data_IF_885313310950
#
_entry.id   IF_885313310950
#
_cell.length_a   1.000
_cell.length_b   1.000
_cell.length_c   1.000
_cell.angle_alpha   90.00
_cell.angle_beta   90.00
_cell.angle_gamma   90.00
#
_symmetry.space_group_name_H-M   'P 1'
#
loop_
_entity.id
_entity.type
_entity.pdbx_description
1 polymer ?
#
# COMPACT_ATOMS: atom_id res chain seq x y z
N UNK A 1 -21.81 15.24 40.02
CA UNK A 1 -22.50 15.56 38.48
C UNK A 1 -20.73 16.03 37.63
N UNK A 2 -20.02 16.88 37.88
CA UNK A 2 -18.89 16.73 37.46
C UNK A 2 -18.28 15.53 36.53
N UNK A 3 -17.73 14.50 37.68
CA UNK A 3 -17.15 13.46 37.09
C UNK A 3 -18.03 12.45 36.10
N UNK A 4 -19.37 12.90 36.14
CA UNK A 4 -20.04 11.72 34.86
C UNK A 4 -19.80 12.41 33.32
N UNK A 5 -19.35 13.88 33.67
CA UNK A 5 -19.68 14.66 32.44
C UNK A 5 -18.56 14.45 31.25
N UNK A 6 -17.67 13.73 32.39
CA UNK A 6 -16.14 13.75 31.45
C UNK A 6 -16.02 12.56 30.92
N UNK A 7 -16.69 11.50 32.02
CA UNK A 7 -16.39 9.93 31.48
C UNK A 7 -17.26 9.98 29.83
N UNK A 8 -18.42 10.62 30.12
CA UNK A 8 -19.33 10.40 28.94
C UNK A 8 -18.70 11.18 27.60
N UNK A 9 -18.26 12.24 27.67
CA UNK A 9 -17.02 13.21 26.94
C UNK A 9 -16.32 12.33 26.58
N UNK A 10 -15.55 11.29 26.97
CA UNK A 10 -14.15 10.90 26.94
C UNK A 10 -14.42 9.41 25.48
N UNK A 11 -16.04 8.74 25.96
CA UNK A 11 -16.61 7.26 25.52
C UNK A 11 -17.01 8.11 24.27
N UNK A 12 -17.96 9.39 24.04
CA UNK A 12 -18.26 9.56 22.87
C UNK A 12 -17.24 10.06 21.91
N UNK A 13 -15.92 10.71 21.98
CA UNK A 13 -15.12 10.94 21.50
C UNK A 13 -14.20 9.95 20.72
N UNK A 14 -13.81 8.90 21.76
CA UNK A 14 -13.72 7.75 21.37
C UNK A 14 -14.22 7.11 20.31
N UNK A 15 -15.59 7.13 20.44
CA UNK A 15 -17.05 6.33 19.51
C UNK A 15 -16.52 6.77 18.17
N UNK A 16 -17.02 8.45 18.25
CA UNK A 16 -16.86 8.79 16.84
C UNK A 16 -15.31 8.56 16.11
N UNK A 17 -14.21 8.53 17.06
CA UNK A 17 -13.33 8.41 15.94
C UNK A 17 -13.11 6.78 15.71
N UNK A 18 -13.38 5.62 16.38
CA UNK A 18 -13.74 4.35 15.85
C UNK A 18 -14.83 4.49 14.98
N UNK A 19 -15.75 4.85 14.21
CA UNK A 19 -16.36 5.37 13.37
C UNK A 19 -15.94 5.38 11.86
N UNK A 20 -14.77 5.97 12.28
CA UNK A 20 -13.72 6.73 10.91
C UNK A 20 -12.76 5.65 9.94
N UNK A 21 -12.38 4.61 10.72
CA UNK A 21 -11.75 3.72 10.47
C UNK A 21 -12.39 2.17 10.09
N UNK A 22 -13.22 2.67 8.71
CA UNK A 22 -13.94 1.36 7.40
C UNK A 22 -12.58 0.69 7.84
N UNK A 23 -12.40 -0.06 8.55
CA UNK A 23 -11.01 -1.40 8.70
C UNK A 23 -11.61 -2.21 7.59
N UNK A 24 -11.30 -1.99 6.87
CA UNK A 24 -11.07 -2.76 5.37
C UNK A 24 -9.58 -2.30 5.01
N UNK A 25 -8.74 -2.28 5.97
CA UNK A 25 -7.50 -1.96 5.03
C UNK A 25 -6.51 -3.09 3.99
N UNK A 26 -7.45 -2.64 2.87
CA UNK A 26 -6.52 -3.06 1.25
C UNK A 26 -5.13 -2.70 1.75
N UNK A 27 -4.19 -3.68 1.41
CA UNK A 27 -2.97 -3.47 0.65
C UNK A 27 -2.41 -2.28 0.49
N UNK A 28 -1.38 -0.89 1.42
CA UNK A 28 -1.28 -0.29 0.62
C UNK A 28 -0.09 -0.32 -0.49
N UNK A 29 0.13 -1.42 -0.95
CA UNK A 29 0.60 -1.91 -2.05
C UNK A 29 0.42 -3.09 -2.59
N UNK A 30 -0.54 -3.41 -3.84
CA UNK A 30 -0.76 -5.01 -4.80
C UNK A 30 -0.13 -4.88 -5.90
N UNK A 31 0.63 -5.62 -6.18
CA UNK A 31 0.71 -5.69 -7.36
C UNK A 31 0.95 -7.33 -8.48
N UNK A 32 0.66 -7.84 -9.32
CA UNK A 32 0.47 -9.20 -9.90
C UNK A 32 1.31 -8.41 -10.98
N UNK A 33 2.84 -9.82 -10.98
CA UNK A 33 3.99 -9.41 -11.96
C UNK A 33 3.77 -10.84 -13.37
N UNK A 34 3.51 -10.48 -14.40
CA UNK A 34 3.69 -11.33 -15.17
C UNK A 34 4.45 -11.17 -16.49
N UNK A 35 5.59 -12.21 -16.26
CA UNK A 35 6.83 -11.85 -16.86
C UNK A 35 6.71 -12.04 -18.21
N UNK A 36 5.55 -12.29 -19.07
CA UNK A 36 5.78 -12.16 -20.72
C UNK A 36 5.36 -10.59 -21.02
N UNK A 37 4.06 -10.60 -20.13
CA UNK A 37 3.41 -8.91 -20.42
C UNK A 37 4.70 -8.03 -20.11
N UNK A 38 5.35 -7.91 -19.58
CA UNK A 38 6.04 -6.87 -19.72
C UNK A 38 5.79 -5.66 -19.11
N UNK A 39 4.71 -5.92 -18.01
CA UNK A 39 3.48 -4.51 -17.90
C UNK A 39 3.13 -4.85 -16.57
N UNK A 40 2.78 -4.01 -15.76
CA UNK A 40 1.87 -4.35 -14.79
C UNK A 40 0.89 -3.06 -14.11
N UNK A 41 0.04 -3.36 -13.61
CA UNK A 41 -0.73 -2.30 -12.77
C UNK A 41 -1.29 -2.15 -11.76
N UNK A 42 -0.25 -1.62 -10.86
CA UNK A 42 0.05 -1.62 -9.28
C UNK A 42 -1.32 -1.05 -8.45
N UNK A 43 -1.49 -1.13 -7.87
CA UNK A 43 -2.69 -0.72 -6.71
C UNK A 43 -1.68 -0.20 -5.85
N UNK A 44 -1.53 1.36 -5.99
CA UNK A 44 -0.72 2.47 -4.28
C UNK A 44 -1.57 2.92 -3.65
N UNK A 45 -2.22 2.53 -1.77
CA UNK A 45 -2.77 3.41 -1.64
C UNK A 45 -1.90 4.38 -0.88
N UNK A 46 -1.95 5.48 -0.98
CA UNK A 46 -1.44 6.70 0.13
C UNK A 46 -2.56 7.18 1.26
N UNK A 47 -2.07 7.00 2.36
CA UNK A 47 -3.47 7.50 3.49
C UNK A 47 -2.74 8.38 4.32
N UNK A 48 -3.37 9.47 4.98
CA UNK A 48 -2.52 10.58 5.94
C UNK A 48 -3.78 11.27 6.61
N UNK A 49 -3.79 10.63 8.23
CA UNK A 49 -4.55 11.17 8.86
C UNK A 49 -4.00 12.06 9.67
N UNK A 50 -4.67 13.36 9.48
CA UNK A 50 -4.32 14.68 10.42
C UNK A 50 -5.25 15.30 11.46
N UNK A 51 -4.73 15.71 12.32
CA UNK A 51 -5.43 16.27 13.44
C UNK A 51 -4.87 17.34 13.87
N UNK A 52 -5.68 18.55 13.70
CA UNK A 52 -5.40 20.05 13.80
C UNK A 52 -5.69 20.37 15.14
N UNK A 53 -5.39 20.60 16.50
CA UNK A 53 -5.76 20.97 17.42
C UNK A 53 -6.04 22.59 17.80
N UNK A 54 -6.69 23.01 18.70
CA UNK A 54 -6.58 24.65 18.56
C UNK A 54 -7.68 24.79 19.95
N UNK A 55 -7.53 25.94 20.44
CA UNK A 55 -8.30 26.10 21.65
C UNK A 55 -9.63 26.63 20.83
N UNK A 56 -10.98 26.10 21.49
CA UNK A 56 -12.07 26.44 22.05
C UNK A 56 -12.27 28.26 21.54
N UNK A 57 -13.15 28.79 21.00
CA UNK A 57 -13.25 30.19 20.40
C UNK A 57 -12.48 30.81 19.81
N UNK A 58 -11.02 30.07 19.54
CA UNK A 58 -9.86 30.24 18.24
C UNK A 58 -10.86 30.93 17.02
N UNK A 59 -9.70 32.07 16.01
CA UNK A 59 -10.23 32.34 15.23
C UNK A 59 -10.69 30.89 14.16
N UNK A 60 -9.86 29.59 14.08
CA UNK A 60 -9.76 28.76 13.63
C UNK A 60 -10.86 27.65 13.97
N UNK A 61 -11.38 28.01 15.29
CA UNK A 61 -12.44 27.35 15.75
C UNK A 61 -14.15 27.99 15.04
N UNK A 62 -13.91 29.15 15.39
CA UNK A 62 -15.39 29.62 14.55
C UNK A 62 -15.49 29.70 13.06
N UNK A 63 -14.58 29.34 12.17
CA UNK A 63 -14.19 28.97 10.92
C UNK A 63 -14.99 27.45 10.64
N UNK A 64 -14.00 26.61 11.07
CA UNK A 64 -14.12 25.24 11.20
C UNK A 64 -15.27 24.38 12.09
N UNK A 65 -15.87 25.13 13.26
CA UNK A 65 -16.45 24.31 14.28
C UNK A 65 -17.84 24.01 13.84
N UNK A 66 -18.60 22.82 13.72
CA UNK A 66 -19.63 22.45 12.58
C UNK A 66 -19.94 22.04 11.43
N UNK A 67 -18.50 22.18 10.83
CA UNK A 67 -17.92 21.55 9.25
C UNK A 67 -17.83 20.28 9.41
N UNK A 68 -18.05 19.91 7.98
CA UNK A 68 -18.21 18.74 7.46
C UNK A 68 -18.31 18.95 6.32
N UNK A 69 -16.90 18.38 5.18
CA UNK A 69 -17.03 18.28 3.83
C UNK A 69 -16.33 16.62 3.31
N UNK A 70 -16.44 16.61 2.20
CA UNK A 70 -15.66 15.69 1.64
C UNK A 70 -15.70 16.08 0.54
N UNK A 71 -14.53 15.88 -0.62
CA UNK A 71 -13.98 15.53 -1.64
C UNK A 71 -14.11 14.37 -2.36
N UNK A 72 -14.62 14.07 -3.13
CA UNK A 72 -14.46 12.64 -4.18
C UNK A 72 -13.88 13.00 -5.43
N UNK A 73 -13.62 12.19 -6.28
CA UNK A 73 -13.16 12.12 -7.65
C UNK A 73 -12.20 10.98 -8.02
N UNK A 74 -12.49 10.83 -9.36
CA UNK A 74 -11.58 9.84 -9.81
C UNK A 74 -11.08 10.39 -11.12
N UNK A 75 -9.90 10.12 -12.00
CA UNK A 75 -9.26 10.47 -12.95
C UNK A 75 -8.26 9.63 -13.88
N UNK A 76 -8.35 9.24 -14.45
CA UNK A 76 -7.41 8.40 -15.64
C UNK A 76 -7.11 9.14 -16.70
N UNK A 77 -5.93 8.51 -17.44
CA UNK A 77 -5.27 9.04 -18.17
C UNK A 77 -3.66 8.79 -18.72
N UNK A 78 -3.42 9.55 -19.63
CA UNK A 78 -2.19 8.83 -20.30
C UNK A 78 -1.26 10.53 -19.87
N UNK A 79 0.11 10.01 -20.52
CA UNK A 79 0.86 11.33 -20.10
C UNK A 79 0.97 12.72 -20.79
N UNK A 80 -0.31 12.10 -21.57
CA UNK A 80 -0.29 13.90 -22.65
C UNK A 80 -1.77 13.72 -21.85
N UNK A 81 -2.34 13.35 -21.09
CA UNK A 81 -3.79 14.34 -20.66
C UNK A 81 -3.25 14.87 -19.40
N UNK A 82 -3.60 16.79 -19.93
CA UNK A 82 -3.07 17.78 -19.38
C UNK A 82 -3.95 17.43 -17.73
N UNK A 83 -4.79 16.60 -16.97
CA UNK A 83 -5.35 16.17 -16.07
C UNK A 83 -4.76 15.92 -15.02
N UNK A 84 -3.77 14.96 -15.58
CA UNK A 84 -3.02 13.63 -15.36
C UNK A 84 -1.46 13.66 -15.19
N UNK A 85 -1.09 14.57 -16.06
CA UNK A 85 0.30 14.46 -16.83
C UNK A 85 1.03 14.58 -15.84
N UNK A 86 1.48 15.64 -15.11
CA UNK A 86 2.19 15.92 -13.93
C UNK A 86 2.33 15.30 -13.02
N UNK A 87 1.37 14.24 -12.64
CA UNK A 87 1.55 13.29 -11.54
C UNK A 87 2.05 11.83 -12.75
N UNK A 88 2.03 11.48 -13.69
CA UNK A 88 2.47 10.73 -13.98
C UNK A 88 4.26 11.11 -14.41
N UNK A 89 4.47 12.32 -14.42
CA UNK A 89 5.82 13.12 -15.34
C UNK A 89 6.84 12.80 -13.49
N UNK A 90 5.82 13.27 -12.63
CA UNK A 90 6.63 13.48 -10.73
C UNK A 90 6.60 12.04 -10.71
N UNK A 91 5.64 11.21 -10.86
CA UNK A 91 6.44 9.62 -10.87
C UNK A 91 7.12 8.62 -11.22
N UNK A 92 7.29 9.05 -12.94
CA UNK A 92 8.67 8.79 -13.61
C UNK A 92 9.60 9.41 -13.47
N UNK A 93 9.86 10.94 -12.81
CA UNK A 93 11.26 11.56 -12.09
C UNK A 93 11.46 10.48 -10.65
N UNK A 94 10.30 9.97 -9.70
CA UNK A 94 10.82 9.98 -8.62
C UNK A 94 11.54 7.97 -9.02
N UNK A 95 10.65 7.30 -9.99
CA UNK A 95 11.22 5.96 -10.24
C UNK A 95 12.38 6.19 -10.90
N UNK A 96 13.06 7.06 -11.39
CA UNK A 96 14.39 7.30 -12.06
C UNK A 96 15.42 7.34 -10.65
N UNK A 97 14.97 8.63 -9.91
CA UNK A 97 15.86 8.38 -8.69
C UNK A 97 15.76 7.50 -8.03
N UNK A 98 14.93 6.35 -7.65
CA UNK A 98 14.90 5.39 -7.18
C UNK A 98 15.85 4.23 -8.07
N UNK A 99 15.95 4.18 -9.40
CA UNK A 99 17.48 3.59 -10.07
C UNK A 99 16.39 2.80 -10.99
N UNK A 100 15.03 2.89 -11.13
CA UNK A 100 14.26 1.92 -11.62
C UNK A 100 14.20 2.32 -13.07
N UNK A 101 14.07 1.08 -14.31
CA UNK A 101 14.22 1.73 -15.73
C UNK A 101 12.80 1.42 -16.16
N UNK A 102 11.61 1.42 -15.28
CA UNK A 102 10.09 1.09 -15.47
C UNK A 102 9.95 2.78 -15.47
N UNK A 103 8.75 2.73 -16.72
CA UNK A 103 7.98 4.08 -17.22
C UNK A 103 6.51 3.42 -16.78
N UNK A 104 6.36 4.78 -16.31
CA UNK A 104 4.77 5.01 -16.57
C UNK A 104 3.87 5.62 -17.81
N UNK A 105 2.92 4.75 -18.24
CA UNK A 105 2.65 5.14 -19.14
C UNK A 105 0.89 5.73 -19.41
N UNK A 106 0.04 5.28 -18.49
CA UNK A 106 -1.17 5.68 -18.10
C UNK A 106 -1.28 5.63 -16.61
N UNK A 107 -2.22 5.93 -16.10
CA UNK A 107 -2.46 6.09 -14.59
C UNK A 107 -4.13 6.30 -14.61
N UNK A 108 -4.57 5.38 -13.13
CA UNK A 108 -5.90 6.03 -12.79
C UNK A 108 -5.69 5.92 -11.16
N UNK A 109 -6.47 7.34 -10.85
CA UNK A 109 -6.14 7.72 -9.58
C UNK A 109 -7.90 8.17 -9.01
N UNK A 110 -8.23 7.49 -7.72
CA UNK A 110 -9.41 7.69 -7.02
C UNK A 110 -8.82 8.16 -5.47
N UNK A 111 -9.30 9.81 -5.67
CA UNK A 111 -8.44 10.53 -4.75
C UNK A 111 -10.23 10.74 -3.41
N UNK A 112 -9.76 10.43 -2.08
CA UNK A 112 -11.04 11.03 -1.69
C UNK A 112 -9.94 11.86 -0.24
N UNK A 113 -10.73 12.88 -0.02
CA UNK A 113 -10.56 13.62 1.58
C UNK A 113 -11.67 14.30 2.07
N UNK A 114 -11.74 14.11 3.61
CA UNK A 114 -12.88 14.31 4.30
C UNK A 114 -12.62 15.39 5.41
N UNK A 115 -13.17 16.01 5.83
CA UNK A 115 -12.91 17.57 6.74
C UNK A 115 -13.63 17.20 8.10
N UNK A 116 -13.09 17.18 8.94
CA UNK A 116 -14.76 17.21 9.94
C UNK A 116 -14.00 18.21 11.03
N UNK A 117 -14.77 19.41 11.35
CA UNK A 117 -14.08 20.27 12.18
C UNK A 117 -15.05 20.10 13.56
N UNK A 118 -14.74 20.58 14.54
CA UNK A 118 -15.29 20.42 15.82
C UNK A 118 -15.10 21.48 16.20
N UNK A 119 -15.16 22.24 17.72
CA UNK A 119 -15.00 22.95 18.71
C UNK A 119 -13.43 23.82 19.22
N UNK A 120 -12.76 22.31 19.20
CA UNK A 120 -11.12 22.29 20.26
C UNK A 120 -10.51 21.75 18.50
N UNK A 121 -10.86 21.19 17.87
CA UNK A 121 -10.06 20.17 16.54
C UNK A 121 -10.83 20.12 15.31
N UNK A 122 -9.86 20.00 14.34
CA UNK A 122 -10.40 19.48 13.09
C UNK A 122 -9.69 18.44 12.98
N UNK A 123 -10.36 17.55 11.97
CA UNK A 123 -9.82 16.18 11.52
C UNK A 123 -9.84 16.47 9.61
N UNK A 124 -8.88 15.84 9.40
CA UNK A 124 -8.39 15.82 8.08
C UNK A 124 -8.13 14.30 7.69
N UNK A 125 -8.57 13.34 7.09
CA UNK A 125 -8.52 12.40 6.10
C UNK A 125 -8.04 12.51 5.04
N UNK A 126 -6.63 12.10 4.08
CA UNK A 126 -6.34 12.12 2.98
C UNK A 126 -6.52 10.60 2.52
N UNK A 127 -6.53 10.30 1.35
CA UNK A 127 -6.65 9.03 0.76
C UNK A 127 -6.32 9.23 -0.90
N UNK A 128 -5.15 7.81 -1.36
CA UNK A 128 -5.08 7.94 -2.95
C UNK A 128 -4.86 6.78 -3.21
N UNK A 129 -5.56 6.42 -4.09
CA UNK A 129 -5.76 5.03 -4.40
C UNK A 129 -5.22 5.36 -6.19
N UNK A 130 -4.09 4.93 -6.19
CA UNK A 130 -2.92 4.97 -7.30
C UNK A 130 -2.52 4.40 -8.13
N UNK A 131 -3.48 4.05 -9.40
CA UNK A 131 -2.88 2.77 -9.95
C UNK A 131 -2.27 2.74 -11.40
N UNK A 132 -1.04 3.07 -11.51
CA UNK A 132 0.02 3.26 -12.70
C UNK A 132 -0.12 2.16 -13.56
N UNK A 133 -0.20 2.56 -14.57
CA UNK A 133 0.56 1.57 -16.03
C UNK A 133 1.56 1.69 -15.77
N UNK A 134 2.41 0.38 -15.63
CA UNK A 134 3.88 0.04 -15.44
C UNK A 134 4.46 -0.76 -16.64
N UNK A 135 5.65 0.06 -17.35
CA UNK A 135 6.23 -1.12 -18.72
C UNK A 135 7.22 -0.59 -18.55
N UNK A 136 8.36 -1.80 -18.72
CA UNK A 136 9.73 -2.37 -19.07
C UNK A 136 10.25 -2.81 -17.84
N UNK A 137 9.71 -3.32 -17.10
CA UNK A 137 9.84 -4.01 -15.51
C UNK A 137 10.91 -5.16 -15.78
N UNK A 138 10.86 -5.62 -16.95
CA UNK A 138 11.32 -7.08 -17.06
C UNK A 138 12.97 -6.38 -17.72
N UNK A 139 14.48 -6.97 -17.08
CA UNK A 139 15.36 -6.27 -17.32
C UNK A 139 16.40 -7.14 -18.39
N UNK A 140 16.73 -8.32 -18.41
CA UNK A 140 17.04 -9.63 -18.92
C UNK A 140 16.27 -10.69 -19.15
N UNK A 141 15.72 -11.43 -21.02
CA UNK A 141 14.66 -12.38 -21.07
C UNK A 141 16.00 -13.80 -20.91
N UNK A 142 15.72 -14.93 -20.29
CA UNK A 142 16.42 -16.26 -20.42
C UNK A 142 17.81 -15.73 -20.41
N UNK A 143 18.07 -15.26 -18.93
CA UNK A 143 19.41 -15.08 -18.54
C UNK A 143 20.49 -16.27 -18.56
N UNK A 144 21.10 -16.59 -18.74
CA UNK A 144 21.59 -18.11 -18.56
C UNK A 144 22.67 -17.64 -17.46
N UNK A 145 23.45 -16.70 -16.98
CA UNK A 145 24.38 -16.56 -15.84
C UNK A 145 23.51 -16.13 -14.65
N UNK A 146 22.37 -15.43 -14.81
CA UNK A 146 21.62 -15.58 -14.25
C UNK A 146 20.74 -16.58 -13.42
N UNK A 147 20.27 -17.50 -14.65
CA UNK A 147 19.44 -18.72 -14.07
C UNK A 147 18.02 -18.41 -14.63
N UNK A 148 17.33 -17.60 -15.12
CA UNK A 148 16.30 -16.84 -15.23
C UNK A 148 15.82 -15.79 -15.87
N UNK A 149 14.93 -15.01 -16.09
CA UNK A 149 14.25 -13.88 -15.89
C UNK A 149 14.75 -12.98 -15.31
N UNK A 150 15.46 -11.97 -15.59
CA UNK A 150 15.38 -10.57 -14.56
C UNK A 150 14.97 -10.06 -14.67
N UNK A 151 14.31 -9.27 -13.84
CA UNK A 151 13.11 -8.15 -13.10
C UNK A 151 13.95 -7.21 -12.67
N UNK A 152 13.24 -5.68 -12.37
CA UNK A 152 13.51 -5.05 -11.48
C UNK A 152 12.14 -5.53 -10.92
N UNK A 153 12.88 -4.66 -9.35
CA UNK A 153 12.11 -4.72 -8.25
C UNK A 153 12.09 -2.91 -7.34
N UNK A 154 12.56 -2.55 -8.09
CA UNK A 154 12.94 -1.10 -7.39
C UNK A 154 11.57 -0.07 -7.74
N UNK A 155 11.09 -0.64 -8.51
CA UNK A 155 9.57 0.05 -8.80
C UNK A 155 8.86 0.25 -7.79
N UNK A 156 8.94 -0.97 -6.68
CA UNK A 156 8.40 -1.06 -5.51
C UNK A 156 8.38 0.26 -4.75
N UNK A 157 9.55 1.22 -5.35
CA UNK A 157 10.02 2.11 -3.78
C UNK A 157 10.08 3.42 -5.09
N UNK A 158 9.35 4.47 -4.31
CA UNK A 158 9.17 5.89 -4.76
C UNK A 158 8.47 7.00 -4.07
N UNK A 159 8.66 7.95 -4.02
CA UNK A 159 8.51 9.22 -3.21
C UNK A 159 7.98 10.13 -4.39
N UNK A 160 6.86 11.06 -4.57
CA UNK A 160 6.24 11.98 -5.49
C UNK A 160 6.19 13.07 -4.64
N UNK A 161 7.06 14.23 -4.92
CA UNK A 161 7.80 15.18 -4.41
C UNK A 161 6.80 16.50 -5.13
N UNK A 162 6.56 17.22 -3.81
CA UNK A 162 5.51 18.64 -3.69
C UNK A 162 4.18 18.15 -4.33
N UNK A 163 3.36 19.56 -4.27
CA UNK A 163 1.91 18.92 -4.38
C UNK A 163 1.84 18.43 -5.43
N UNK A 164 0.65 18.18 -6.02
CA UNK A 164 0.32 17.51 -7.54
C UNK A 164 -1.37 18.28 -7.38
N UNK A 165 -1.20 18.87 -8.35
CA UNK A 165 -2.93 19.68 -8.20
C UNK A 165 -3.52 19.11 -9.40
N UNK A 166 -4.70 18.37 -9.11
CA UNK A 166 -5.67 17.53 -10.46
C UNK A 166 -6.44 18.05 -9.94
N UNK A 167 -7.72 18.42 -11.09
CA UNK A 167 -8.76 19.54 -11.48
C UNK A 167 -10.22 18.38 -10.51
N UNK A 168 -10.70 18.65 -9.56
CA UNK A 168 -11.98 18.00 -8.92
C UNK A 168 -12.80 18.98 -9.37
N UNK A 169 -13.92 18.76 -9.91
CA UNK A 169 -15.19 19.17 -10.72
C UNK A 169 -16.02 20.09 -9.31
N UNK A 170 -15.93 20.24 -8.38
CA UNK A 170 -16.80 21.05 -7.70
C UNK A 170 -15.66 22.22 -6.74
N UNK A 171 -14.65 21.42 -7.03
CA UNK A 171 -13.56 22.31 -5.88
C UNK A 171 -12.21 23.09 -6.44
N UNK A 172 -12.37 22.91 -7.48
CA UNK A 172 -11.21 23.76 -8.48
C UNK A 172 -9.89 22.51 -8.55
N UNK A 173 -8.54 23.14 -8.64
CA UNK A 173 -7.71 22.27 -8.17
C UNK A 173 -7.39 21.70 -6.50
N UNK A 174 -7.37 20.60 -6.94
CA UNK A 174 -7.09 19.90 -5.41
C UNK A 174 -5.37 19.64 -5.25
N UNK A 175 -4.71 19.84 -4.50
CA UNK A 175 -3.39 19.27 -4.51
C UNK A 175 -3.76 17.51 -3.73
N UNK A 176 -3.30 16.72 -4.39
CA UNK A 176 -3.60 15.43 -3.70
C UNK A 176 -2.68 14.59 -2.92
N UNK A 177 -1.31 15.07 -3.49
CA UNK A 177 -0.23 14.96 -2.56
C UNK A 177 0.17 15.42 -1.83
N UNK A 178 -0.65 16.30 -0.90
CA UNK A 178 -0.24 17.13 0.60
C UNK A 178 -1.24 16.60 1.26
N UNK A 179 -1.36 16.88 2.84
CA UNK A 179 -2.15 17.21 4.25
C UNK A 179 -3.35 17.91 3.78
N UNK A 180 -2.75 19.10 3.48
CA UNK A 180 -3.20 20.30 3.28
C UNK A 180 -4.33 20.63 2.31
N UNK A 181 -4.10 19.74 1.29
CA UNK A 181 -4.43 20.33 0.02
C UNK A 181 -5.99 20.21 -0.49
N UNK A 182 -6.80 18.84 0.83
CA UNK A 182 -8.06 19.42 0.94
C UNK A 182 -8.76 20.70 1.65
N UNK A 183 -7.77 21.04 2.37
CA UNK A 183 -7.90 22.26 3.07
C UNK A 183 -7.68 23.30 2.08
N UNK A 184 -6.67 23.32 1.41
CA UNK A 184 -6.51 24.59 0.37
C UNK A 184 -7.36 24.65 -0.37
N UNK A 185 -8.20 23.51 -0.45
CA UNK A 185 -9.38 23.67 -1.95
C UNK A 185 -10.72 24.26 -1.13
N UNK A 186 -10.73 24.59 0.29
CA UNK A 186 -12.63 24.31 1.00
C UNK A 186 -12.08 25.53 1.58
N UNK A 187 -11.10 25.67 2.43
CA UNK A 187 -10.76 26.85 3.16
C UNK A 187 -9.42 27.31 3.09
N UNK A 188 -9.14 27.90 2.09
CA UNK A 188 -7.82 28.67 1.51
C UNK A 188 -7.00 29.59 2.27
N UNK A 189 -8.10 30.25 3.18
CA UNK A 189 -7.36 31.17 4.31
C UNK A 189 -6.78 30.79 5.56
N UNK A 190 -7.33 29.29 5.71
CA UNK A 190 -6.93 28.41 6.84
C UNK A 190 -5.68 27.96 6.50
N UNK A 191 -5.87 27.82 5.06
CA UNK A 191 -4.38 26.51 4.81
C UNK A 191 -3.08 27.59 4.71
N UNK A 192 -3.70 28.93 4.46
CA UNK A 192 -2.22 29.74 4.07
C UNK A 192 -1.95 30.03 5.43
N UNK A 193 -2.66 29.99 6.64
CA UNK A 193 -2.36 30.63 7.84
C UNK A 193 -1.53 29.37 8.77
N UNK A 194 -1.76 27.83 8.36
CA UNK A 194 -1.42 26.92 8.23
C UNK A 194 0.27 26.29 7.74
N UNK A 195 -0.30 26.88 6.31
CA UNK A 195 1.32 26.17 5.58
C UNK A 195 2.46 27.35 6.22
N UNK A 196 2.36 28.68 5.85
CA UNK A 196 3.21 30.02 6.49
C UNK A 196 3.06 29.95 8.46
N UNK A 197 2.96 29.02 8.76
CA UNK A 197 3.17 28.44 10.11
C UNK A 197 4.52 27.68 10.61
N UNK A 198 4.79 27.33 11.81
CA UNK A 198 5.49 26.42 11.70
C UNK A 198 5.10 25.15 11.99
N UNK A 199 3.58 24.67 11.37
CA UNK A 199 3.22 23.45 11.54
C UNK A 199 3.23 23.02 9.50
N UNK A 200 3.65 23.92 8.78
CA UNK A 200 3.44 23.88 7.51
C UNK A 200 4.16 22.54 7.35
N UNK A 201 5.50 22.26 7.43
CA UNK A 201 6.14 21.06 7.29
C UNK A 201 5.27 19.45 7.03
N UNK A 202 4.37 19.62 8.05
CA UNK A 202 4.14 19.02 8.75
C UNK A 202 3.20 18.06 7.91
N UNK A 203 2.50 19.54 7.30
CA UNK A 203 0.98 19.56 6.80
C UNK A 203 1.22 19.44 5.10
N UNK A 204 2.72 19.36 4.81
CA UNK A 204 3.32 18.79 3.05
C UNK A 204 3.90 18.18 3.49
N UNK A 205 3.89 17.34 4.11
CA UNK A 205 4.54 16.01 3.89
C UNK A 205 4.05 15.07 2.29
N UNK A 206 4.45 14.91 1.64
CA UNK A 206 4.15 13.61 0.80
C UNK A 206 2.82 12.60 1.08
N UNK A 207 1.78 12.45 0.60
CA UNK A 207 0.85 11.24 0.32
C UNK A 207 1.31 10.13 -0.27
N UNK A 208 1.98 10.19 -1.26
CA UNK A 208 2.40 9.40 -2.22
C UNK A 208 3.72 9.49 -1.90
N UNK A 209 4.31 8.63 -0.86
CA UNK A 209 5.21 8.25 -0.06
C UNK A 209 5.19 6.66 -0.03
N UNK A 210 6.01 6.30 -0.80
CA UNK A 210 6.04 4.40 -0.60
C UNK A 210 7.30 4.01 -0.76
N UNK A 211 8.32 4.76 -0.03
CA UNK A 211 10.23 4.45 0.26
C UNK A 211 9.70 3.27 1.45
N UNK A 212 8.96 3.14 2.08
CA UNK A 212 8.87 2.20 2.95
C UNK A 212 8.54 0.80 2.60
N UNK A 213 8.32 0.67 1.04
CA UNK A 213 8.49 -0.85 0.50
C UNK A 213 9.85 -0.99 -0.24
N UNK A 214 10.69 -0.24 0.43
CA UNK A 214 12.06 -0.65 0.26
C UNK A 214 12.65 -1.45 1.28
N UNK A 215 12.52 -1.94 2.21
CA UNK A 215 12.52 -2.85 3.18
C UNK A 215 12.99 -4.29 2.37
N UNK A 216 13.94 -4.41 2.62
CA UNK A 216 14.86 -5.62 1.49
C UNK A 216 13.65 -6.93 2.02
N UNK A 217 13.71 -7.16 0.67
CA UNK A 217 12.90 -8.60 0.67
C UNK A 217 13.04 -9.99 0.97
N UNK A 218 14.20 -10.27 1.31
CA UNK A 218 14.84 -11.33 1.87
C UNK A 218 14.67 -11.38 3.33
N UNK A 219 14.56 -10.13 4.23
CA UNK A 219 14.54 -10.24 5.55
C UNK A 219 13.29 -9.80 6.13
N UNK A 220 12.83 -8.83 4.97
CA UNK A 220 11.67 -7.79 6.00
C UNK A 220 10.40 -8.50 5.36
N UNK A 221 10.39 -8.92 3.99
CA UNK A 221 9.05 -9.76 3.19
C UNK A 221 8.70 -11.12 3.72
N UNK A 222 7.62 -11.84 3.87
CA UNK A 222 6.95 -12.91 3.94
C UNK A 222 6.68 -13.66 2.55
N UNK A 223 7.82 -14.11 2.54
CA UNK A 223 8.13 -15.59 1.11
C UNK A 223 7.41 -16.51 1.29
N UNK A 224 6.39 -16.98 0.07
CA UNK A 224 5.50 -18.13 -0.05
C UNK A 224 5.49 -18.32 -1.68
N UNK A 225 5.94 -19.71 -1.94
CA UNK A 225 4.84 -20.24 -3.31
C UNK A 225 4.10 -21.46 -3.24
N UNK A 226 3.57 -21.57 -4.17
CA UNK A 226 3.00 -22.78 -4.42
C UNK A 226 2.42 -22.87 -6.07
N UNK A 227 2.38 -24.30 -6.27
CA UNK A 227 1.66 -24.52 -7.46
C UNK A 227 0.72 -24.46 -8.29
N UNK A 228 0.60 -23.76 -9.43
CA UNK A 228 -0.31 -23.08 -10.24
C UNK A 228 -1.67 -24.17 -9.67
N UNK A 229 -1.44 -25.31 -10.10
CA UNK A 229 -2.22 -26.40 -10.10
C UNK A 229 -3.15 -26.26 -8.55
N UNK A 230 -2.58 -26.09 -7.79
CA UNK A 230 -2.92 -25.74 -6.55
C UNK A 230 -4.34 -25.11 -6.33
N UNK A 231 -4.31 -24.10 -6.91
CA UNK A 231 -5.75 -23.00 -6.80
C UNK A 231 -6.71 -23.57 -7.36
N UNK A 232 -6.94 -24.61 -8.53
CA UNK A 232 -7.99 -25.09 -8.37
C UNK A 232 -8.72 -24.22 -9.43
N UNK A 233 -9.59 -25.11 -10.49
CA UNK A 233 -10.60 -24.57 -12.02
C UNK A 233 -11.01 -24.13 -11.90
N UNK A 234 -11.04 -22.63 -10.44
CA UNK A 234 -13.02 -22.24 -9.95
C UNK A 234 -12.56 -20.56 -9.84
N UNK A 235 -11.62 -20.46 -10.36
CA UNK A 235 -11.02 -18.52 -10.22
C UNK A 235 -10.12 -18.34 -11.27
N UNK A 236 -8.99 -19.08 -12.07
CA UNK A 236 -7.80 -18.36 -12.73
C UNK A 236 -7.51 -19.27 -13.64
N UNK A 237 -7.91 -19.31 -14.95
CA UNK A 237 -7.39 -20.12 -16.03
C UNK A 237 -5.90 -20.10 -16.37
N UNK A 238 -5.09 -21.28 -16.43
CA UNK A 238 -3.40 -21.20 -16.23
C UNK A 238 -2.87 -20.16 -16.95
N UNK A 239 -3.60 -19.86 -18.29
CA UNK A 239 -3.36 -19.25 -19.41
C UNK A 239 -3.42 -17.34 -19.01
N UNK A 240 -3.32 -17.05 -18.18
CA UNK A 240 -3.69 -15.90 -17.11
C UNK A 240 -2.41 -15.51 -16.72
N UNK A 241 -1.27 -16.85 -16.33
CA UNK A 241 0.03 -16.46 -16.02
C UNK A 241 1.38 -17.00 -16.95
N UNK A 242 0.89 -16.70 -18.16
CA UNK A 242 1.70 -17.46 -19.15
C UNK A 242 2.01 -18.95 -19.09
N UNK A 243 3.76 -18.84 -19.12
CA UNK A 243 4.28 -20.35 -18.86
C UNK A 243 4.75 -20.37 -17.79
N UNK A 244 4.30 -19.70 -16.47
CA UNK A 244 5.05 -19.77 -15.34
C UNK A 244 3.94 -21.22 -14.51
N UNK A 245 4.38 -22.06 -13.97
CA UNK A 245 4.09 -23.57 -13.31
C UNK A 245 4.16 -23.00 -11.84
N UNK A 246 4.31 -21.94 -11.40
CA UNK A 246 4.21 -21.76 -9.58
C UNK A 246 4.18 -20.33 -9.58
N UNK A 247 3.14 -19.81 -8.54
CA UNK A 247 3.26 -18.34 -7.97
C UNK A 247 4.08 -17.75 -6.68
N UNK A 248 4.97 -17.04 -7.27
CA UNK A 248 5.38 -16.77 -5.69
C UNK A 248 5.21 -15.15 -5.00
N UNK A 249 4.69 -15.25 -3.60
CA UNK A 249 3.88 -14.20 -2.96
C UNK A 249 4.96 -13.69 -1.79
N UNK A 250 4.91 -12.73 -2.17
CA UNK A 250 5.84 -11.82 -0.80
C UNK A 250 4.73 -10.59 -0.20
N UNK A 251 5.12 -11.08 1.07
CA UNK A 251 3.91 -10.21 1.83
C UNK A 251 4.43 -9.21 2.87
N UNK A 252 4.41 -7.88 2.87
CA UNK A 252 4.59 -6.77 4.11
C UNK A 252 3.97 -6.34 4.99
N UNK A 253 4.03 -6.29 6.41
CA UNK A 253 2.95 -5.77 7.13
C UNK A 253 2.76 -6.71 7.87
N UNK A 254 2.96 -7.63 8.00
CA UNK A 254 2.35 -8.77 8.59
C UNK A 254 3.37 -9.03 10.31
N UNK A 255 2.53 -8.53 11.13
CA UNK A 255 3.55 -8.49 12.10
C UNK A 255 3.60 -10.21 13.22
N UNK A 256 4.65 -10.30 13.08
CA UNK A 256 5.11 -11.61 13.32
C UNK A 256 6.57 -11.47 14.57
N UNK A 257 6.64 -13.12 15.35
CA UNK A 257 7.62 -12.67 16.31
C UNK A 257 9.24 -12.41 15.73
N UNK A 258 9.18 -12.85 14.29
CA UNK A 258 10.54 -12.83 13.46
C UNK A 258 10.53 -11.11 13.12
N UNK A 259 9.53 -10.78 12.29
CA UNK A 259 9.64 -9.51 11.77
C UNK A 259 9.11 -7.94 12.79
N UNK A 260 8.84 -8.13 13.80
CA UNK A 260 8.38 -7.24 14.59
C UNK A 260 6.99 -6.93 14.41
N UNK A 261 7.06 -5.71 15.48
CA UNK A 261 5.32 -5.38 15.07
C UNK A 261 5.66 -3.97 13.87
N UNK A 262 5.01 -3.34 12.69
CA UNK A 262 4.70 -2.24 12.38
C UNK A 262 3.98 -1.26 13.05
N UNK A 263 4.43 -0.25 13.01
CA UNK A 263 3.70 0.92 13.83
C UNK A 263 3.07 2.17 12.71
N UNK A 264 2.58 2.50 13.07
CA UNK A 264 1.96 3.92 12.22
C UNK A 264 2.84 4.63 12.66
N UNK A 265 3.22 6.01 11.66
CA UNK A 265 4.20 7.15 11.35
C UNK A 265 3.51 8.08 12.20
N UNK A 266 4.19 8.93 12.92
CA UNK A 266 3.30 10.00 13.69
C UNK A 266 4.55 11.47 13.36
N UNK A 267 3.59 12.22 12.78
CA UNK A 267 4.80 13.20 13.24
C UNK A 267 3.85 14.26 13.28
N UNK A 268 4.45 15.38 14.55
CA UNK A 268 3.92 16.05 15.05
C UNK A 268 5.07 18.04 15.02
N UNK A 269 3.78 18.75 15.11
CA UNK A 269 4.31 20.36 14.86
C UNK A 269 3.28 21.43 15.99
N UNK A 270 3.96 22.11 16.17
CA UNK A 270 2.90 23.04 17.27
C UNK A 270 3.24 24.44 16.26
N UNK A 271 2.26 25.87 16.38
CA UNK A 271 2.24 26.89 16.25
C UNK A 271 1.83 27.81 17.14
N UNK A 272 2.01 29.13 16.53
CA UNK A 272 0.82 29.78 16.97
C UNK A 272 0.48 30.86 15.93
N UNK A 273 -0.95 30.39 16.21
CA UNK A 273 -1.84 31.27 14.69
C UNK A 273 -2.65 31.92 15.35
N UNK A 274 -2.65 33.85 15.06
CA UNK A 274 -4.03 34.60 15.43
C UNK A 274 -3.72 34.55 17.09
N UNK A 275 -2.48 34.41 17.57
CA UNK A 275 -2.10 34.96 18.88
C UNK A 275 -2.60 33.48 19.69
N UNK A 276 -3.13 32.37 18.96
CA UNK A 276 -3.46 30.88 19.87
C UNK A 276 -2.36 29.86 19.35
N UNK A 277 -2.57 28.58 20.46
CA UNK A 277 -1.71 27.61 20.07
C UNK A 277 -2.51 26.76 19.57
N UNK A 278 -2.00 26.24 18.37
CA UNK A 278 -2.18 25.01 17.48
C UNK A 278 -1.05 24.05 17.17
N UNK A 279 -1.96 22.29 17.07
CA UNK A 279 -0.76 21.52 17.00
C UNK A 279 -1.08 20.52 16.68
N UNK A 280 -0.43 20.48 15.39
CA UNK A 280 -0.72 19.22 14.27
C UNK A 280 -0.15 18.29 14.70
N UNK A 281 -0.81 16.75 14.33
CA UNK A 281 -0.39 15.46 14.22
C UNK A 281 -0.90 15.13 13.19
N UNK A 282 -0.28 14.17 12.33
CA UNK A 282 -0.28 13.95 10.64
C UNK A 282 0.17 12.50 11.58
N UNK A 283 -0.72 11.49 10.93
CA UNK A 283 -0.59 9.55 11.26
C UNK A 283 -0.61 9.02 9.87
N UNK A 284 0.60 8.36 9.30
CA UNK A 284 0.24 7.52 8.18
C UNK A 284 0.63 6.00 9.13
N UNK A 285 -0.85 5.51 8.56
CA UNK A 285 -0.74 3.98 9.19
C UNK A 285 0.10 2.87 8.59
N UNK A 286 0.58 1.88 9.39
CA UNK A 286 1.64 0.87 9.39
C UNK A 286 1.67 0.43 7.33
N UNK A 287 3.04 0.21 7.47
CA UNK A 287 2.70 -0.33 6.08
C UNK A 287 2.20 -1.66 5.46
N UNK A 288 1.42 -2.05 4.30
CA UNK A 288 0.88 -3.32 4.07
C UNK A 288 1.37 -3.71 2.85
N UNK A 289 1.69 -4.50 2.32
CA UNK A 289 2.24 -5.06 0.52
C UNK A 289 2.05 -6.24 0.27
N UNK A 290 1.50 -6.97 -0.93
CA UNK A 290 1.62 -7.91 -1.45
C UNK A 290 1.90 -7.63 -2.76
N UNK A 291 2.87 -8.46 -3.22
CA UNK A 291 3.50 -9.23 -4.64
C UNK A 291 3.40 -10.25 -5.06
N UNK A 292 2.42 -10.12 -5.69
CA UNK A 292 2.35 -11.52 -6.30
C UNK A 292 3.04 -11.78 -7.83
N UNK A 293 4.35 -13.18 -8.44
CA UNK A 293 5.06 -12.79 -9.56
C UNK A 293 4.48 -14.38 -10.06
N UNK A 294 3.58 -14.71 -11.40
CA UNK A 294 4.11 -15.62 -12.03
C UNK A 294 5.26 -15.98 -12.18
N UNK A 295 5.76 -17.22 -11.86
CA UNK A 295 6.92 -18.09 -11.51
C UNK A 295 7.58 -17.93 -10.21
N UNK A 296 8.61 -18.83 -10.17
CA UNK A 296 9.30 -18.99 -8.85
C UNK A 296 10.18 -17.76 -8.76
N UNK A 297 10.36 -16.92 -7.91
CA UNK A 297 11.04 -15.14 -7.65
C UNK A 297 11.94 -15.45 -6.65
N UNK A 298 13.43 -15.44 -7.53
CA UNK A 298 14.93 -15.48 -6.49
C UNK A 298 14.89 -13.91 -6.56
N UNK A 299 14.87 -13.54 -5.14
CA UNK A 299 15.61 -12.17 -5.34
C UNK A 299 17.09 -12.00 -4.95
N UNK A 300 17.80 -11.71 -5.39
CA UNK A 300 19.18 -10.99 -5.72
C UNK A 300 19.55 -9.52 -4.85
N UNK A 301 20.59 -9.32 -5.11
CA UNK A 301 21.00 -7.89 -4.69
C UNK A 301 21.44 -7.10 -3.06
N UNK A 302 21.41 -6.11 -3.28
CA UNK A 302 21.70 -5.44 -1.62
C UNK A 302 20.22 -4.57 -1.27
N UNK A 303 20.18 -4.36 -0.38
CA UNK A 303 19.35 -3.22 0.38
C UNK A 303 19.46 -2.55 -0.41
N UNK A 304 18.28 -1.58 -1.33
CA UNK A 304 17.86 -0.33 -2.26
C UNK A 304 18.65 -0.91 -3.74
N UNK A 305 19.13 -1.71 -4.30
CA UNK A 305 19.32 -2.40 -5.43
C UNK A 305 18.64 -3.46 -5.66
N UNK A 306 17.85 -4.15 -4.89
CA UNK A 306 17.22 -5.43 -5.49
C UNK A 306 16.98 -5.39 -6.25
N UNK A 307 17.27 -6.83 -7.36
CA UNK A 307 16.27 -7.42 -8.33
C UNK A 307 15.72 -9.01 -8.24
N UNK A 308 15.27 -9.11 -9.42
CA UNK A 308 14.49 -10.14 -8.91
C UNK A 308 14.88 -11.27 -10.50
N UNK A 309 15.29 -12.86 -10.01
CA UNK A 309 15.63 -13.65 -10.79
C UNK A 309 14.08 -14.24 -10.97
N UNK A 310 13.53 -14.88 -12.01
CA UNK A 310 12.08 -15.47 -12.41
C UNK A 310 12.45 -16.85 -12.79
N UNK A 311 12.25 -17.69 -12.46
CA UNK A 311 12.12 -19.23 -13.32
C UNK A 311 10.34 -19.31 -13.26
N UNK A 312 10.47 -20.65 -14.41
CA UNK A 312 8.85 -21.18 -14.95
C UNK A 312 8.58 -21.67 -13.47
N UNK A 313 9.73 -22.67 -13.59
CA UNK A 313 9.70 -23.83 -12.25
C UNK A 313 10.49 -23.87 -11.00
N UNK A 314 9.60 -23.79 -9.72
CA UNK A 314 10.51 -23.92 -8.49
C UNK A 314 11.95 -24.70 -8.65
N UNK A 315 13.19 -24.41 -7.75
CA UNK A 315 13.88 -25.54 -7.94
C UNK A 315 13.97 -26.22 -7.08
N UNK A 316 14.75 -27.54 -7.46
CA UNK A 316 14.46 -29.06 -6.39
C UNK A 316 14.81 -28.66 -5.36
N UNK A 317 14.11 -29.14 -4.47
CA UNK A 317 14.28 -29.23 -3.17
C UNK A 317 13.89 -28.28 -2.33
N UNK A 318 13.24 -27.00 -2.93
CA UNK A 318 12.40 -25.79 -1.97
C UNK A 318 11.04 -26.37 -1.52
N UNK A 319 11.01 -26.43 -0.43
CA UNK A 319 9.35 -26.30 0.35
C UNK A 319 8.36 -25.44 -0.15
N UNK A 320 6.73 -26.01 -0.60
CA UNK A 320 6.39 -25.21 -1.18
C UNK A 320 5.48 -24.63 0.60
N UNK A 321 4.66 -23.76 0.24
CA UNK A 321 3.56 -22.88 1.40
C UNK A 321 2.83 -23.80 2.17
N UNK A 322 2.14 -24.73 1.17
CA UNK A 322 1.49 -26.14 1.90
C UNK A 322 2.21 -26.79 2.54
N UNK A 323 3.38 -26.80 3.02
CA UNK A 323 4.34 -28.01 3.74
C UNK A 323 4.94 -29.10 2.45
N UNK A 324 5.74 -29.40 2.20
CA UNK A 324 6.51 -29.78 1.18
C UNK A 324 6.01 -31.35 1.79
N UNK A 325 4.76 -31.85 2.08
CA UNK A 325 4.48 -33.55 2.70
C UNK A 325 5.33 -34.26 1.51
N UNK A 326 6.63 -35.16 1.94
CA UNK A 326 7.33 -35.26 0.52
C UNK A 326 5.71 -36.53 -0.23
N UNK A 327 6.19 -36.80 -1.07
CA UNK A 327 5.20 -37.66 -2.14
C UNK A 327 6.02 -39.00 -1.11
N UNK A 328 7.16 -39.03 -1.12
CA UNK A 328 7.31 -40.42 -0.48
C UNK A 328 7.01 -41.08 1.30
N UNK A 329 6.24 -40.11 1.90
CA UNK A 329 5.63 -40.24 3.46
C UNK A 329 4.31 -40.08 2.67
N UNK A 330 3.51 -39.95 1.95
CA UNK A 330 2.05 -39.92 1.03
C UNK A 330 2.01 -41.47 1.04
N UNK A 331 3.34 -42.00 0.17
CA UNK A 331 3.18 -43.31 -0.77
C UNK A 331 3.57 -44.03 0.54
N UNK A 332 4.26 -43.98 2.07
CA UNK A 332 4.21 -45.03 2.49
C UNK A 332 3.07 -44.70 3.61
N UNK A 333 2.35 -43.65 4.12
CA UNK A 333 0.73 -43.76 4.77
C UNK A 333 0.05 -44.59 3.88
N UNK A 334 0.05 -44.34 2.30
CA UNK A 334 -0.41 -45.20 1.06
C UNK A 334 -0.87 -46.50 1.49
N UNK A 335 0.95 -46.86 1.17
CA UNK A 335 1.27 -48.44 1.34
C UNK A 335 1.09 -49.12 3.11
N UNK A 336 0.80 -47.94 3.92
CA UNK A 336 0.25 -48.36 5.32
C UNK A 336 -1.28 -48.74 5.37
N UNK A 337 -1.79 -47.91 4.50
CA UNK A 337 -3.37 -48.12 4.36
C UNK A 337 -3.80 -49.19 3.58
N UNK A 338 -3.26 -49.50 2.63
CA UNK A 338 -3.26 -50.55 1.87
C UNK A 338 -2.80 -52.09 2.83
N UNK A 339 -1.83 -51.86 3.18
CA UNK A 339 -1.76 -53.17 3.93
C UNK A 339 -2.62 -53.40 4.89
N UNK A 340 -2.97 -52.58 5.94
CA UNK A 340 -4.26 -52.57 6.96
C UNK A 340 -5.41 -53.46 6.00
N UNK A 341 -6.31 -52.90 4.63
CA UNK A 341 -6.61 -53.16 3.97
C UNK A 341 -6.85 -54.73 3.87
N UNK A 342 -5.65 -55.28 3.39
CA UNK A 342 -5.69 -56.64 3.14
C UNK A 342 -5.54 -57.23 4.27
N UNK A 343 -4.79 -56.69 5.30
CA UNK A 343 -4.71 -57.36 6.93
C UNK A 343 -6.37 -58.25 7.04
N UNK A 344 -6.98 -56.61 6.97
CA UNK A 344 -8.73 -56.38 7.48
C UNK A 344 -9.53 -57.91 6.56
N UNK A 345 -9.03 -57.69 5.30
CA UNK A 345 -9.88 -58.59 4.25
C UNK A 345 -9.45 -60.15 4.53
N UNK A 346 -7.95 -60.50 5.09
CA UNK A 346 -7.39 -61.59 5.58
C UNK A 346 -8.20 -62.24 6.53
N UNK A 347 -8.28 -61.22 7.58
CA UNK A 347 -8.53 -61.62 9.14
C UNK A 347 -10.43 -61.65 8.64
N UNK A 348 -11.15 -60.86 8.06
CA UNK A 348 -12.64 -61.36 7.65
C UNK A 348 -12.94 -62.79 6.72
N UNK A 349 -11.81 -63.42 6.20
CA UNK A 349 -12.12 -64.95 5.84
C UNK A 349 -11.95 -65.79 6.60
N UNK A 350 -11.57 -65.74 7.57
CA UNK A 350 -11.75 -66.52 8.54
C UNK A 350 -12.90 -66.32 9.89
#
# INVERSE_FOLDING_TARGET
MKYYVTIFSGIITALLISSFVSQAYASDMTATLIIEKNKLTPIFTGVKNITIKYPEGSSLAKQLDGKSNKIEFTINGTSKDPGIADLIQATNKALVEAKSPVQVTAADVHYTATIKGGPTSVLTSVKVDYQPTLENFVLSKGDTQAGGDVIDLQWRTFVVKGPIKLKAQEFGEVSINQGIGALEAIYPDIASKLSNSGVGGVLQEPVLDFSRFNAPMSTNWHHLFDPISTYGSGTISGSEYGSANVLSVYSLGESSLREGRFEAEETTASATIDGTAVNVKSLTPAPSAQITVAGYLDVRGQQGQEYGVVTSDAPAGVQTSSGGFPIQVLLVLGGMMGAVAIFVLIKARK
#
